data_IF_253430224821
#
_entry.id   IF_253430224821
#
_cell.length_a   1.000
_cell.length_b   1.000
_cell.length_c   1.000
_cell.angle_alpha   90.00
_cell.angle_beta   90.00
_cell.angle_gamma   90.00
#
_symmetry.space_group_name_H-M   'P 1'
#
loop_
_entity.id
_entity.type
_entity.pdbx_description
1 polymer ?
#
# COMPACT_ATOMS: atom_id res chain seq x y z
N UNK A 1 -4.92 -30.38 -25.90
CA UNK A 1 -5.58 -30.63 -24.83
C UNK A 1 -5.27 -30.80 -23.05
N UNK A 2 -4.30 -29.47 -23.37
CA UNK A 2 -3.57 -29.07 -21.99
C UNK A 2 -4.51 -28.33 -21.00
N UNK A 3 -5.23 -27.40 -21.39
CA UNK A 3 -5.91 -26.05 -21.34
C UNK A 3 -6.96 -26.05 -19.92
N UNK A 4 -7.67 -27.46 -19.96
CA UNK A 4 -9.09 -27.98 -19.36
C UNK A 4 -8.78 -27.85 -17.88
N UNK A 5 -7.55 -28.46 -17.03
CA UNK A 5 -7.90 -28.98 -16.15
C UNK A 5 -6.95 -27.57 -15.68
N UNK A 6 -5.89 -26.73 -15.96
CA UNK A 6 -5.74 -25.47 -15.05
C UNK A 6 -6.70 -24.61 -14.84
N UNK A 7 -7.69 -24.31 -16.32
CA UNK A 7 -8.86 -23.36 -16.15
C UNK A 7 -10.23 -23.70 -14.92
N UNK A 8 -10.37 -25.04 -14.83
CA UNK A 8 -10.87 -25.44 -14.30
C UNK A 8 -10.47 -25.27 -12.48
N UNK A 9 -8.65 -25.45 -12.08
CA UNK A 9 -8.91 -24.86 -11.24
C UNK A 9 -8.72 -23.43 -10.45
N UNK A 10 -8.43 -22.66 -11.43
CA UNK A 10 -8.26 -20.98 -11.13
C UNK A 10 -10.07 -21.00 -11.27
N UNK A 11 -11.48 -21.54 -11.55
CA UNK A 11 -12.51 -21.47 -11.63
C UNK A 11 -12.92 -21.77 -9.93
N UNK A 12 -12.44 -23.22 -9.73
CA UNK A 12 -12.99 -23.87 -8.50
C UNK A 12 -12.13 -22.71 -7.43
N UNK A 13 -11.06 -22.17 -7.79
CA UNK A 13 -10.55 -21.36 -6.79
C UNK A 13 -11.15 -20.35 -6.52
N UNK A 14 -11.68 -19.53 -7.64
CA UNK A 14 -12.63 -18.16 -7.83
C UNK A 14 -13.86 -18.25 -6.86
N UNK A 15 -14.35 -19.61 -7.57
CA UNK A 15 -16.00 -20.08 -6.91
C UNK A 15 -15.64 -20.02 -4.99
N UNK A 16 -14.71 -20.74 -5.03
CA UNK A 16 -14.60 -20.81 -3.06
C UNK A 16 -13.75 -19.55 -2.44
N UNK A 17 -13.59 -18.74 -3.31
CA UNK A 17 -13.54 -17.29 -2.25
C UNK A 17 -14.86 -16.40 -2.49
N UNK A 18 -15.47 -17.05 -4.10
CA UNK A 18 -16.78 -16.33 -4.15
C UNK A 18 -17.55 -16.42 -2.55
N UNK A 19 -17.65 -18.10 -2.63
CA UNK A 19 -18.74 -18.53 -1.69
C UNK A 19 -18.45 -18.35 0.05
N UNK A 20 -16.92 -18.22 0.11
CA UNK A 20 -16.54 -17.64 1.45
C UNK A 20 -16.85 -16.22 2.16
N UNK A 21 -17.46 -15.02 1.00
CA UNK A 21 -17.26 -14.15 1.51
C UNK A 21 -19.09 -13.34 1.54
N UNK A 22 -18.99 -13.16 2.49
CA UNK A 22 -20.32 -12.54 3.21
C UNK A 22 -19.98 -10.96 3.23
N UNK A 23 -19.14 -10.27 2.31
CA UNK A 23 -18.94 -8.73 1.90
C UNK A 23 -19.48 -8.26 1.09
N UNK A 24 -20.84 -7.84 0.45
CA UNK A 24 -21.24 -7.42 -0.69
C UNK A 24 -20.10 -6.65 -1.51
N UNK A 25 -18.92 -5.87 -1.13
CA UNK A 25 -18.29 -5.04 -2.22
C UNK A 25 -17.15 -6.31 -2.50
N UNK A 26 -16.48 -7.03 -1.95
CA UNK A 26 -15.74 -8.73 -2.48
C UNK A 26 -15.95 -9.32 -3.15
N UNK A 27 -17.39 -9.77 -3.22
CA UNK A 27 -17.75 -10.87 -3.88
C UNK A 27 -18.31 -10.11 -5.61
N UNK A 28 -18.68 -9.01 -5.40
CA UNK A 28 -18.58 -8.03 -6.81
C UNK A 28 -16.84 -8.09 -7.17
N UNK A 29 -16.05 -7.95 -7.09
CA UNK A 29 -14.94 -7.78 -7.25
C UNK A 29 -14.58 -9.45 -7.97
N UNK A 30 -15.32 -10.37 -6.82
CA UNK A 30 -14.87 -11.70 -7.70
C UNK A 30 -15.72 -12.24 -8.98
N UNK A 31 -17.11 -11.49 -9.12
CA UNK A 31 -18.03 -11.56 -10.07
C UNK A 31 -17.52 -10.77 -11.15
N UNK A 32 -16.52 -9.79 -11.18
CA UNK A 32 -15.49 -8.86 -11.92
C UNK A 32 -14.97 -10.25 -12.69
N UNK A 33 -13.65 -10.75 -11.52
CA UNK A 33 -12.65 -11.37 -12.09
C UNK A 33 -12.88 -12.52 -13.28
N UNK A 34 -14.28 -12.92 -12.70
CA UNK A 34 -14.91 -14.36 -13.58
C UNK A 34 -15.33 -13.44 -14.89
N UNK A 35 -16.27 -12.28 -15.09
CA UNK A 35 -16.17 -11.81 -15.96
C UNK A 35 -14.89 -11.51 -17.07
N UNK A 36 -13.85 -11.30 -16.71
CA UNK A 36 -12.39 -10.97 -16.98
C UNK A 36 -12.42 -12.41 -17.52
N UNK A 37 -12.42 -13.16 -16.83
CA UNK A 37 -12.10 -14.67 -17.29
C UNK A 37 -12.45 -15.67 -18.17
N UNK A 38 -14.09 -15.09 -18.58
CA UNK A 38 -14.81 -15.74 -19.70
C UNK A 38 -14.76 -14.93 -20.92
N UNK A 39 -14.18 -13.77 -20.75
CA UNK A 39 -14.22 -12.58 -21.87
C UNK A 39 -13.10 -13.13 -22.43
N UNK A 40 -12.04 -13.18 -21.37
CA UNK A 40 -10.79 -13.71 -22.47
C UNK A 40 -10.95 -14.66 -23.49
N UNK A 41 -11.44 -16.17 -23.25
CA UNK A 41 -11.71 -16.07 -24.13
C UNK A 41 -12.80 -16.38 -25.34
N UNK A 42 -13.01 -15.03 -25.37
CA UNK A 42 -13.43 -14.76 -26.27
C UNK A 42 -12.34 -13.67 -27.35
N UNK A 43 -12.66 -13.98 -28.40
CA UNK A 43 -11.38 -13.03 -29.01
C UNK A 43 -12.09 -11.55 -29.32
N UNK A 44 -12.41 -10.79 -28.11
CA UNK A 44 -12.81 -9.71 -28.04
C UNK A 44 -11.15 -8.52 -27.05
N UNK A 45 -11.42 -7.75 -28.08
CA UNK A 45 -10.54 -6.59 -27.02
C UNK A 45 -10.54 -6.45 -25.82
N UNK A 46 -9.93 -6.48 -24.79
CA UNK A 46 -10.18 -5.65 -23.23
C UNK A 46 -11.10 -4.70 -23.53
N UNK A 47 -11.84 -3.95 -22.63
CA UNK A 47 -11.98 -2.50 -22.61
C UNK A 47 -11.73 -1.41 -21.97
N UNK A 48 -11.14 -2.54 -20.61
CA UNK A 48 -10.49 -1.31 -19.49
C UNK A 48 -8.98 -1.65 -19.67
N UNK A 49 -7.98 -0.92 -18.77
CA UNK A 49 -6.68 -1.01 -19.40
C UNK A 49 -6.23 -2.09 -17.88
N UNK A 50 -7.42 -1.90 -16.79
CA UNK A 50 -7.53 -3.21 -15.59
C UNK A 50 -7.58 -4.47 -15.90
N UNK A 51 -8.55 -4.32 -16.88
CA UNK A 51 -9.00 -6.24 -17.73
C UNK A 51 -7.90 -6.51 -18.39
N UNK A 52 -7.03 -6.15 -19.26
CA UNK A 52 -5.93 -5.93 -20.19
C UNK A 52 -5.26 -6.99 -18.89
N UNK A 53 -4.45 -6.09 -17.89
CA UNK A 53 -3.58 -6.56 -17.13
C UNK A 53 -3.94 -7.92 -16.19
N UNK A 54 -4.87 -7.97 -15.71
CA UNK A 54 -5.64 -9.16 -15.03
C UNK A 54 -5.70 -10.02 -16.47
N UNK A 55 -6.41 -10.05 -17.44
CA UNK A 55 -6.14 -11.08 -19.02
C UNK A 55 -4.18 -11.49 -18.87
N UNK A 56 -3.38 -10.89 -18.78
CA UNK A 56 -2.01 -11.25 -18.57
C UNK A 56 -2.15 -11.69 -17.34
N UNK A 57 -2.68 -11.76 -15.88
CA UNK A 57 -2.54 -12.77 -15.20
C UNK A 57 -2.69 -14.56 -15.34
N UNK A 58 -4.26 -13.97 -15.96
CA UNK A 58 -4.31 -15.40 -16.02
C UNK A 58 -4.03 -16.01 -17.12
N UNK A 59 -3.63 -15.33 -18.24
CA UNK A 59 -2.74 -16.00 -19.25
C UNK A 59 -1.31 -16.94 -19.06
N UNK A 60 -0.65 -15.61 -18.03
CA UNK A 60 1.10 -15.96 -17.10
C UNK A 60 0.27 -17.39 -16.78
N UNK A 61 -0.45 -17.63 -15.69
CA UNK A 61 -1.44 -18.49 -14.98
C UNK A 61 -2.12 -19.86 -15.20
N UNK A 62 -2.13 -19.67 -16.42
CA UNK A 62 -2.92 -21.12 -17.62
C UNK A 62 -2.28 -21.57 -18.37
N UNK A 63 -0.69 -20.43 -18.76
CA UNK A 63 0.06 -20.43 -19.90
C UNK A 63 1.04 -22.00 -19.24
N UNK A 64 1.05 -21.43 -17.79
CA UNK A 64 2.74 -21.72 -17.05
C UNK A 64 2.11 -22.73 -16.07
N UNK A 65 0.63 -23.15 -16.08
CA UNK A 65 0.22 -24.48 -14.94
C UNK A 65 0.89 -24.09 -13.62
N UNK A 66 0.67 -22.91 -12.94
CA UNK A 66 0.58 -22.03 -12.26
C UNK A 66 -0.55 -23.04 -10.84
N UNK A 67 -0.06 -23.41 -9.94
CA UNK A 67 -1.75 -23.86 -8.47
C UNK A 67 -1.75 -22.05 -8.07
N UNK A 68 -3.10 -21.86 -8.44
CA UNK A 68 -4.01 -20.65 -7.98
C UNK A 68 -3.68 -20.37 -6.72
N UNK A 69 -3.73 -21.81 -5.35
CA UNK A 69 -3.79 -21.56 -4.51
C UNK A 69 -2.36 -21.85 -3.71
N UNK A 70 -1.71 -21.96 -4.39
CA UNK A 70 0.12 -21.26 -4.00
C UNK A 70 1.31 -21.07 -5.14
N UNK A 71 0.98 -19.89 -5.39
CA UNK A 71 1.50 -19.28 -6.49
C UNK A 71 3.23 -18.82 -5.98
N UNK A 72 4.01 -19.59 -6.87
CA UNK A 72 5.44 -19.34 -6.87
C UNK A 72 5.55 -17.12 -7.38
N UNK A 73 5.38 -16.56 -6.21
CA UNK A 73 5.81 -15.07 -7.08
C UNK A 73 7.00 -14.92 -7.48
N UNK A 74 8.17 -15.22 -7.11
CA UNK A 74 9.24 -15.29 -8.13
C UNK A 74 8.68 -16.00 -9.47
N UNK A 75 8.84 -17.31 -9.62
CA UNK A 75 8.63 -17.51 -10.69
C UNK A 75 7.51 -17.03 -11.58
N UNK A 76 6.47 -16.86 -11.30
CA UNK A 76 5.39 -15.58 -11.48
C UNK A 76 6.01 -13.80 -11.92
N UNK A 77 7.05 -13.29 -11.14
CA UNK A 77 7.74 -12.28 -11.50
C UNK A 77 8.70 -12.27 -12.76
N UNK A 78 9.36 -13.40 -12.85
CA UNK A 78 10.12 -13.30 -13.78
C UNK A 78 9.41 -13.60 -15.32
N UNK A 79 8.31 -14.68 -15.31
CA UNK A 79 7.64 -14.62 -16.44
C UNK A 79 6.49 -13.57 -16.81
N UNK A 80 6.53 -12.80 -15.92
CA UNK A 80 5.37 -11.36 -15.75
C UNK A 80 6.46 -10.44 -16.82
N UNK A 81 7.80 -10.54 -16.23
CA UNK A 81 8.70 -9.50 -16.46
C UNK A 81 9.19 -9.41 -18.02
N UNK A 82 9.08 -11.02 -18.25
CA UNK A 82 9.80 -11.52 -19.70
C UNK A 82 8.44 -10.98 -21.03
N UNK A 83 6.97 -11.25 -20.42
CA UNK A 83 6.15 -10.93 -20.82
C UNK A 83 5.57 -9.73 -21.41
N UNK A 84 6.14 -8.66 -20.22
CA UNK A 84 5.91 -7.19 -20.44
C UNK A 84 6.90 -6.70 -21.56
N UNK A 85 7.90 -7.30 -21.50
CA UNK A 85 9.10 -6.41 -21.84
C UNK A 85 9.11 -6.60 -23.43
N UNK A 86 7.95 -6.85 -23.82
CA UNK A 86 7.41 -6.76 -25.24
C UNK A 86 6.31 -5.49 -25.68
N UNK A 87 5.74 -5.23 -24.31
CA UNK A 87 4.75 -4.03 -24.04
C UNK A 87 5.48 -2.97 -23.35
N UNK A 88 4.50 -1.66 -23.39
CA UNK A 88 4.99 -0.80 -22.09
C UNK A 88 4.83 -0.91 -21.06
N UNK A 89 6.01 -1.11 -20.18
CA UNK A 89 6.72 -1.61 -18.82
C UNK A 89 5.43 -0.73 -17.84
N UNK A 90 4.66 -1.12 -17.17
CA UNK A 90 4.35 -0.85 -16.20
C UNK A 90 4.93 -0.90 -14.74
N UNK A 91 5.69 -0.26 -14.48
CA UNK A 91 7.14 0.06 -13.68
C UNK A 91 6.12 -0.18 -12.02
N UNK A 92 5.02 0.56 -11.73
CA UNK A 92 4.22 0.65 -10.30
C UNK A 92 3.82 -1.36 -9.97
N UNK A 93 3.39 -1.98 -10.88
CA UNK A 93 2.82 -2.95 -10.90
C UNK A 93 3.82 -4.16 -10.62
N UNK A 94 5.36 -3.60 -11.46
CA UNK A 94 6.52 -4.56 -11.28
C UNK A 94 7.09 -4.71 -9.84
N UNK A 95 6.65 -2.96 -9.66
CA UNK A 95 7.33 -2.88 -8.01
C UNK A 95 6.81 -3.34 -6.82
N UNK A 96 5.29 -3.72 -7.14
CA UNK A 96 4.11 -3.64 -6.01
C UNK A 96 4.73 -5.70 -5.94
N UNK A 97 4.74 -5.97 -7.60
CA UNK A 97 5.35 -7.46 -7.38
C UNK A 97 6.53 -7.91 -6.47
N UNK A 98 7.58 -6.89 -7.08
CA UNK A 98 9.25 -6.88 -6.03
C UNK A 98 8.87 -7.10 -4.82
N UNK A 99 7.96 -6.43 -4.49
CA UNK A 99 7.56 -5.32 -2.83
C UNK A 99 6.80 -6.82 -2.02
N UNK A 100 6.07 -7.75 -2.80
CA UNK A 100 5.34 -8.96 -2.65
C UNK A 100 6.29 -10.56 -2.34
N UNK A 101 7.23 -10.04 -3.54
CA UNK A 101 8.04 -11.58 -3.61
C UNK A 101 9.53 -11.20 -2.41
N UNK A 102 9.72 -10.03 -2.39
CA UNK A 102 10.23 -9.48 -1.17
C UNK A 102 9.69 -9.50 0.81
N UNK A 103 8.46 -9.34 0.74
CA UNK A 103 7.86 -9.80 1.82
C UNK A 103 7.35 -11.13 2.29
N UNK A 104 7.35 -12.34 1.26
CA UNK A 104 7.21 -13.54 1.34
C UNK A 104 8.90 -13.86 1.69
N UNK A 105 9.87 -13.63 0.94
CA UNK A 105 11.33 -13.83 1.42
C UNK A 105 11.69 -13.40 2.82
N UNK A 106 11.35 -12.03 3.05
CA UNK A 106 11.45 -12.01 4.58
C UNK A 106 10.79 -12.26 5.82
N UNK A 107 9.37 -12.86 5.16
CA UNK A 107 8.74 -14.10 5.96
C UNK A 107 9.93 -15.23 6.27
N UNK A 108 9.97 -16.31 4.95
CA UNK A 108 10.58 -17.03 4.97
C UNK A 108 12.31 -17.38 6.02
N UNK A 109 12.64 -15.86 5.78
CA UNK A 109 14.25 -15.45 6.84
C UNK A 109 13.68 -15.66 8.13
N UNK A 110 13.02 -15.04 8.39
CA UNK A 110 12.48 -14.80 9.81
C UNK A 110 12.08 -16.03 10.60
N UNK A 111 11.23 -16.72 9.34
CA UNK A 111 10.62 -18.22 10.05
C UNK A 111 12.24 -19.00 10.51
N UNK A 112 13.40 -18.97 9.49
CA UNK A 112 14.50 -19.50 9.52
C UNK A 112 15.64 -19.25 10.95
N UNK A 113 15.38 -18.20 10.88
CA UNK A 113 16.26 -17.55 12.19
C UNK A 113 15.36 -17.64 13.65
N UNK A 114 14.35 -17.71 13.99
CA UNK A 114 13.74 -17.96 14.45
C UNK A 114 13.52 -19.88 14.98
N UNK A 115 13.73 -20.53 13.73
CA UNK A 115 14.27 -22.04 14.28
C UNK A 115 15.87 -22.13 14.76
N UNK A 116 16.82 -21.27 14.46
CA UNK A 116 17.69 -21.32 14.74
C UNK A 116 18.19 -21.11 16.24
N UNK A 117 17.77 -19.35 16.39
CA UNK A 117 18.08 -18.81 17.86
C UNK A 117 17.33 -19.57 18.88
N UNK A 118 16.42 -20.73 18.69
CA UNK A 118 15.63 -21.56 19.39
C UNK A 118 16.20 -22.46 19.52
N UNK A 119 17.14 -22.88 18.97
CA UNK A 119 18.18 -24.58 18.94
C UNK A 119 19.42 -24.12 19.11
N UNK A 120 19.82 -23.00 19.52
CA UNK A 120 20.41 -22.51 20.69
C UNK A 120 20.08 -22.20 22.61
N UNK A 121 18.96 -21.87 22.02
CA UNK A 121 18.51 -21.61 23.93
C UNK A 121 18.05 -23.10 24.40
N UNK A 122 17.37 -23.87 23.78
CA UNK A 122 17.54 -25.35 24.20
C UNK A 122 19.05 -26.06 24.34
N UNK A 123 19.81 -25.52 23.57
CA UNK A 123 21.15 -26.29 24.17
C UNK A 123 21.83 -26.01 25.69
N UNK A 124 21.61 -24.47 25.46
CA UNK A 124 22.45 -23.68 27.06
C UNK A 124 21.46 -24.25 28.26
N UNK A 125 20.12 -24.38 28.31
CA UNK A 125 19.40 -24.73 29.44
C UNK A 125 19.41 -26.17 29.68
N UNK A 126 20.26 -27.36 28.74
CA UNK A 126 20.99 -28.64 29.16
C UNK A 126 22.30 -28.59 30.30
N UNK A 127 22.25 -27.58 31.93
CA UNK A 127 23.28 -27.93 32.54
C UNK A 127 23.00 -28.98 33.46
N UNK A 128 24.01 -29.69 32.91
CA UNK A 128 23.64 -31.14 33.94
C UNK A 128 23.94 -30.92 35.43
N UNK A 129 24.80 -30.01 35.80
CA UNK A 129 25.47 -29.84 37.32
C UNK A 129 24.21 -28.77 37.92
N UNK A 130 23.03 -28.72 37.49
CA UNK A 130 21.82 -27.70 38.39
C UNK A 130 21.28 -28.93 39.13
N UNK A 131 21.06 -30.44 38.96
CA UNK A 131 20.52 -31.37 39.51
C UNK A 131 20.75 -32.23 40.99
N UNK A 132 22.01 -31.47 40.82
CA UNK A 132 22.86 -32.70 42.34
C UNK A 132 22.65 -31.55 43.24
N UNK A 133 21.81 -30.24 43.73
CA UNK A 133 21.98 -29.49 44.93
C UNK A 133 20.99 -29.97 45.64
N UNK A 134 19.60 -30.93 45.48
CA UNK A 134 17.97 -31.32 45.41
C UNK A 134 17.81 -32.53 45.77
N UNK A 135 18.59 -33.16 46.67
CA UNK A 135 18.19 -34.29 47.18
C UNK A 135 18.58 -34.35 48.93
N UNK A 136 17.60 -34.07 50.06
CA UNK A 136 17.70 -33.79 51.35
C UNK A 136 16.12 -34.59 51.72
N UNK A 137 14.50 -34.84 50.72
CA UNK A 137 13.90 -35.26 51.46
C UNK A 137 13.13 -36.97 50.76
N UNK A 138 12.96 -37.81 51.88
CA UNK A 138 12.24 -38.89 51.02
C UNK A 138 11.37 -38.45 50.56
N UNK A 139 11.05 -38.19 49.16
CA UNK A 139 9.91 -37.97 48.03
C UNK A 139 9.52 -39.74 47.81
N UNK A 140 8.49 -39.62 47.83
CA UNK A 140 7.78 -40.75 47.05
C UNK A 140 7.99 -40.90 45.83
N UNK A 141 8.88 -41.65 45.33
CA UNK A 141 9.40 -41.52 44.10
C UNK A 141 8.39 -42.30 42.65
N UNK A 142 7.62 -41.06 42.51
CA UNK A 142 6.41 -40.75 41.43
C UNK A 142 7.87 -41.65 40.38
N UNK A 143 8.03 -42.86 39.85
CA UNK A 143 8.28 -43.31 38.97
C UNK A 143 7.83 -42.30 37.29
N UNK A 144 8.23 -41.56 36.94
CA UNK A 144 7.74 -41.51 35.76
C UNK A 144 8.23 -42.61 34.65
N UNK A 145 7.13 -43.00 33.73
CA UNK A 145 7.72 -43.84 33.00
C UNK A 145 8.85 -43.27 32.01
N UNK A 146 9.99 -44.08 32.07
CA UNK A 146 11.13 -43.70 31.38
C UNK A 146 11.51 -43.16 30.08
N UNK A 147 10.17 -43.80 28.96
CA UNK A 147 10.10 -42.84 27.79
C UNK A 147 8.99 -42.68 27.96
N UNK A 148 8.54 -40.81 28.29
CA UNK A 148 6.70 -40.23 27.79
C UNK A 148 7.70 -39.87 26.09
N UNK A 149 6.99 -40.50 25.11
CA UNK A 149 7.75 -39.91 24.16
C UNK A 149 6.41 -38.57 23.78
N UNK A 150 6.93 -37.35 24.48
CA UNK A 150 6.03 -36.46 24.34
C UNK A 150 6.38 -35.31 22.60
N UNK A 151 5.47 -35.91 22.42
CA UNK A 151 5.18 -35.00 20.91
C UNK A 151 5.10 -33.75 20.91
N UNK A 152 6.46 -32.92 20.34
CA UNK A 152 5.93 -31.97 20.15
C UNK A 152 4.51 -30.96 20.02
N UNK A 153 3.84 -29.95 20.47
CA UNK A 153 2.97 -29.41 19.95
C UNK A 153 2.88 -28.80 19.05
N UNK A 154 2.31 -29.21 17.98
CA UNK A 154 2.21 -29.30 16.76
C UNK A 154 1.81 -27.28 16.20
N UNK A 155 2.63 -26.62 16.54
CA UNK A 155 2.66 -25.30 16.15
C UNK A 155 2.74 -24.99 14.69
N UNK A 156 1.37 -24.84 14.60
CA UNK A 156 1.35 -24.44 13.16
C UNK A 156 2.59 -23.24 12.23
N UNK A 157 2.94 -23.28 11.47
CA UNK A 157 3.81 -23.25 10.76
C UNK A 157 3.27 -21.69 10.15
N UNK A 158 3.32 -20.36 10.47
CA UNK A 158 2.06 -19.70 9.66
C UNK A 158 2.82 -19.23 8.09
N UNK A 159 2.92 -20.19 7.39
CA UNK A 159 3.57 -19.80 6.37
C UNK A 159 1.94 -20.08 5.41
N UNK A 160 1.35 -18.58 5.02
CA UNK A 160 0.17 -18.67 4.20
C UNK A 160 0.80 -18.70 2.85
N UNK A 161 0.58 -19.44 2.08
CA UNK A 161 0.87 -19.32 0.61
C UNK A 161 -0.47 -18.30 0.29
N UNK A 162 0.58 -17.70 -0.96
CA UNK A 162 -0.31 -16.39 -1.57
C UNK A 162 -1.07 -17.18 -2.87
N UNK A 163 -1.98 -16.78 -3.04
CA UNK A 163 -3.06 -17.25 -3.36
C UNK A 163 -3.52 -16.54 -4.93
N UNK A 164 -4.31 -16.89 -6.02
CA UNK A 164 -4.60 -15.91 -7.04
C UNK A 164 -5.46 -14.41 -6.84
N UNK A 165 -6.17 -14.74 -6.07
CA UNK A 165 -6.91 -13.82 -5.60
C UNK A 165 -6.54 -12.41 -5.01
N UNK A 166 -5.55 -13.18 -3.87
CA UNK A 166 -4.53 -12.20 -3.57
C UNK A 166 -3.34 -11.16 -4.86
N UNK A 167 -3.00 -12.19 -5.68
CA UNK A 167 -2.42 -11.35 -6.78
C UNK A 167 -3.46 -10.51 -7.55
N UNK A 168 -4.48 -10.77 -7.53
CA UNK A 168 -5.46 -10.25 -8.25
C UNK A 168 -5.73 -8.51 -7.75
N UNK A 169 -5.72 -8.65 -6.70
CA UNK A 169 -5.64 -7.37 -5.73
C UNK A 169 -5.11 -6.74 -5.32
N UNK A 170 -3.87 -6.86 -5.25
CA UNK A 170 -2.30 -6.58 -4.79
C UNK A 170 -2.26 -5.89 -6.64
N UNK A 171 -3.03 -6.25 -7.72
CA UNK A 171 -2.96 -6.27 -9.15
C UNK A 171 -3.59 -4.59 -9.50
N UNK A 172 -5.53 -4.89 -8.44
CA UNK A 172 -6.10 -3.51 -8.94
C UNK A 172 -5.66 -2.42 -7.58
N UNK A 173 -5.47 -3.17 -6.58
CA UNK A 173 -4.75 -1.97 -5.65
C UNK A 173 -3.89 -1.50 -6.49
N UNK A 174 -2.47 -1.96 -7.12
CA UNK A 174 -1.54 -0.94 -7.15
C UNK A 174 -2.22 0.04 -8.61
N UNK A 175 -3.12 -0.40 -9.29
CA UNK A 175 -3.60 0.70 -10.34
C UNK A 175 -4.37 1.64 -9.79
N UNK A 176 -4.73 0.91 -9.22
CA UNK A 176 -5.76 1.93 -8.34
C UNK A 176 -4.71 3.52 -7.54
N UNK A 177 -3.96 2.74 -6.95
CA UNK A 177 -3.01 4.01 -6.08
C UNK A 177 -2.23 4.47 -7.39
N UNK A 178 -1.92 4.12 -8.68
CA UNK A 178 -1.30 5.02 -9.62
C UNK A 178 -2.72 6.19 -10.36
N UNK A 179 -3.54 5.55 -10.07
CA UNK A 179 -4.41 6.75 -10.92
C UNK A 179 -4.84 7.56 -9.75
N UNK A 180 -4.99 7.54 -8.84
CA UNK A 180 -5.13 8.52 -7.39
C UNK A 180 -3.49 9.29 -7.45
N UNK A 181 -2.18 9.01 -7.89
CA UNK A 181 -1.34 9.37 -7.67
C UNK A 181 -1.22 10.54 -8.65
N UNK A 182 -1.61 10.18 -9.93
CA UNK A 182 -1.80 10.93 -11.12
C UNK A 182 -2.34 12.61 -10.56
N UNK A 183 -3.52 11.32 -10.82
CA UNK A 183 -4.75 12.66 -9.92
C UNK A 183 -4.27 13.98 -8.94
N UNK A 184 -3.72 13.46 -7.78
CA UNK A 184 -2.73 14.21 -6.69
C UNK A 184 -1.97 14.64 -7.47
N UNK A 185 -1.15 14.40 -8.88
CA UNK A 185 -0.29 15.07 -9.77
C UNK A 185 -0.69 16.63 -10.25
N UNK A 186 -1.74 15.80 -11.24
CA UNK A 186 -2.45 17.12 -11.69
C UNK A 186 -2.42 17.96 -11.20
N UNK A 187 -3.62 17.77 -10.06
CA UNK A 187 -3.51 18.54 -8.99
C UNK A 187 -2.76 19.62 -8.27
N UNK A 188 -1.46 19.00 -8.48
CA UNK A 188 -0.33 19.41 -7.86
C UNK A 188 0.16 20.68 -8.64
N UNK A 189 -0.12 19.98 -9.90
CA UNK A 189 0.56 21.01 -11.61
C UNK A 189 -0.44 22.04 -11.23
N UNK A 190 -1.77 21.71 -11.27
CA UNK A 190 -2.28 22.32 -10.99
C UNK A 190 -2.25 23.91 -10.56
N UNK A 191 -2.54 23.28 -9.59
CA UNK A 191 -2.05 24.72 -8.10
C UNK A 191 -0.84 25.39 -8.36
N UNK A 192 0.34 24.40 -8.83
CA UNK A 192 1.77 25.55 -8.70
C UNK A 192 1.36 26.13 -10.27
N UNK A 193 0.56 26.21 -10.92
CA UNK A 193 -0.08 26.97 -11.87
C UNK A 193 -0.54 28.21 -11.60
N UNK A 194 -1.57 27.51 -10.86
CA UNK A 194 -2.26 29.26 -10.14
C UNK A 194 -1.16 29.91 -9.23
N UNK A 195 0.14 29.68 -8.51
CA UNK A 195 0.82 30.25 -7.56
C UNK A 195 1.51 30.41 -8.61
N UNK A 196 1.96 30.72 -9.56
CA UNK A 196 2.66 31.24 -10.79
C UNK A 196 2.05 32.28 -11.52
N UNK A 197 0.43 32.09 -11.09
CA UNK A 197 -0.12 33.20 -11.84
C UNK A 197 -0.64 34.56 -10.58
N UNK A 198 -0.50 33.94 -9.52
CA UNK A 198 -0.45 34.78 -8.05
C UNK A 198 0.92 35.65 -8.39
N UNK A 199 1.09 36.34 -9.28
CA UNK A 199 2.08 37.43 -9.27
C UNK A 199 2.22 38.09 -7.96
N UNK A 200 3.46 38.57 -7.59
CA UNK A 200 4.20 39.16 -6.49
C UNK A 200 3.55 40.55 -6.49
N UNK A 201 2.51 40.72 -7.10
CA UNK A 201 1.91 42.07 -6.29
C UNK A 201 0.74 41.98 -5.19
N UNK A 202 0.73 41.18 -4.80
CA UNK A 202 -0.17 41.09 -3.15
C UNK A 202 0.56 41.39 -1.90
N UNK A 203 2.23 42.00 -2.70
CA UNK A 203 3.26 42.52 -1.88
C UNK A 203 3.71 43.38 -2.15
N UNK A 204 3.07 44.92 -3.22
CA UNK A 204 3.98 45.65 -3.69
C UNK A 204 3.49 47.18 -2.71
N UNK A 205 3.32 47.09 -1.17
CA UNK A 205 3.22 48.21 -0.54
C UNK A 205 4.53 47.82 -0.05
N UNK A 206 5.20 49.15 -0.88
CA UNK A 206 6.34 49.43 -0.71
C UNK A 206 5.76 50.85 0.30
N UNK A 207 6.31 50.05 1.44
CA UNK A 207 6.16 51.02 3.01
C UNK A 207 7.37 52.15 3.19
N UNK A 208 8.56 52.15 2.03
CA UNK A 208 9.50 53.36 2.11
C UNK A 208 9.22 54.48 1.61
N UNK A 209 8.08 54.50 0.24
CA UNK A 209 7.39 55.15 -0.59
C UNK A 209 6.69 55.61 0.29
N UNK A 210 5.57 55.05 1.03
CA UNK A 210 4.53 55.42 1.60
C UNK A 210 4.81 56.75 2.91
N UNK A 211 6.83 55.97 3.33
CA UNK A 211 6.82 57.29 4.43
C UNK A 211 7.48 58.23 3.82
N UNK A 212 8.21 58.03 2.44
CA UNK A 212 8.33 59.65 1.79
C UNK A 212 7.26 60.16 1.63
N UNK A 213 6.41 60.21 1.18
CA UNK A 213 4.94 60.30 0.84
C UNK A 213 4.83 61.14 1.76
N UNK A 214 4.61 60.32 3.03
CA UNK A 214 4.31 61.59 4.49
C UNK A 214 4.98 62.51 4.52
N UNK A 215 6.36 61.80 5.01
CA UNK A 215 7.47 63.30 5.24
C UNK A 215 7.44 64.31 4.42
N UNK A 216 7.47 64.08 2.56
CA UNK A 216 7.20 65.04 2.09
C UNK A 216 5.67 65.70 2.59
N UNK A 217 4.91 65.12 2.79
CA UNK A 217 3.56 66.38 2.95
C UNK A 217 3.89 66.81 4.55
N UNK A 218 4.09 66.25 5.46
CA UNK A 218 4.92 66.82 6.14
C UNK A 218 5.49 68.05 6.32
N UNK A 219 6.74 67.64 5.55
CA UNK A 219 7.45 69.31 5.36
C UNK A 219 6.70 70.05 4.19
N UNK A 220 5.81 69.58 3.88
CA UNK A 220 5.34 70.63 3.06
C UNK A 220 4.00 71.51 3.83
N UNK A 221 3.47 70.66 4.83
CA UNK A 221 2.69 71.34 5.90
C UNK A 221 3.69 72.45 7.20
N UNK A 222 4.86 72.01 6.71
CA UNK A 222 5.91 72.85 8.11
C UNK A 222 5.02 72.78 9.23
N UNK A 223 5.71 72.45 10.68
CA UNK A 223 5.39 72.97 12.00
C UNK A 223 4.00 74.40 12.73
N UNK A 224 3.22 74.25 11.61
CA UNK A 224 2.33 75.28 12.16
C UNK A 224 1.30 74.56 12.86
N UNK A 225 0.76 75.63 14.17
CA UNK A 225 -0.29 74.61 14.89
C UNK A 225 -1.61 74.82 14.16
N UNK A 226 -1.85 73.11 14.11
CA UNK A 226 -3.02 72.96 13.59
C UNK A 226 -4.48 73.46 14.37
N UNK A 227 -4.55 74.48 13.82
CA UNK A 227 -6.31 74.78 14.06
C UNK A 227 -7.25 74.23 13.17
N UNK A 228 -8.02 73.14 13.76
CA UNK A 228 -8.56 73.10 13.55
C UNK A 228 -9.87 74.11 13.58
N UNK A 229 -9.71 75.11 12.40
CA UNK A 229 -11.36 75.37 12.09
C UNK A 229 -12.52 74.77 11.46
N UNK A 230 -12.84 74.46 12.60
CA UNK A 230 -14.46 73.76 12.13
C UNK A 230 -15.53 75.24 11.68
N UNK A 231 -15.59 75.08 10.21
CA UNK A 231 -16.46 75.31 9.40
C UNK A 231 -18.05 75.16 10.01
N UNK A 232 -18.26 75.98 11.42
CA UNK A 232 -19.32 75.34 11.74
C UNK A 232 -20.71 76.90 10.83
N UNK A 233 -21.22 76.61 9.84
CA UNK A 233 -22.05 77.34 9.37
C UNK A 233 -23.58 77.78 10.07
N UNK A 234 -23.58 78.85 10.67
CA UNK A 234 -24.42 79.51 11.38
C UNK A 234 -24.95 80.91 10.29
N UNK A 235 -25.70 80.76 9.53
CA UNK A 235 -26.24 81.48 9.19
C UNK A 235 -27.93 82.24 9.85
N UNK A 236 -27.59 83.68 10.61
CA UNK A 236 -28.42 84.24 11.33
C UNK A 236 -29.02 85.06 10.09
N UNK A 237 -30.48 84.83 9.61
CA UNK A 237 -31.51 85.88 9.28
C UNK A 237 -32.37 85.96 10.03
N UNK A 238 -32.33 87.40 10.34
CA UNK A 238 -33.43 88.34 10.88
C UNK A 238 -33.74 89.66 9.73
N UNK A 239 -34.63 89.80 9.51
CA UNK A 239 -35.15 91.31 8.97
C UNK A 239 -34.81 91.60 6.68
#
# INVERSE_FOLDING_TARGET
MMGCAGAEKVLEHLMFHKAMIDEDDQAVKIDHYLSVLEEGNATLAPKDPLDRSLETVFELVLSNDLDPWDIDLMKFARLYAEKVREEEVNFVIAGRLMLMAWSILRMQSEGVLQRSERKELEQECWDPDFFDVIDEEPRVRLCMPEEVDLDEVVRHKGFRPVTLVELLDAFEDARREQEMNERRERARAANRAKMDKFDTKAHNDDMERDVEEVWQRILRCGPGPSGWRTSGTAAGRTW
#
